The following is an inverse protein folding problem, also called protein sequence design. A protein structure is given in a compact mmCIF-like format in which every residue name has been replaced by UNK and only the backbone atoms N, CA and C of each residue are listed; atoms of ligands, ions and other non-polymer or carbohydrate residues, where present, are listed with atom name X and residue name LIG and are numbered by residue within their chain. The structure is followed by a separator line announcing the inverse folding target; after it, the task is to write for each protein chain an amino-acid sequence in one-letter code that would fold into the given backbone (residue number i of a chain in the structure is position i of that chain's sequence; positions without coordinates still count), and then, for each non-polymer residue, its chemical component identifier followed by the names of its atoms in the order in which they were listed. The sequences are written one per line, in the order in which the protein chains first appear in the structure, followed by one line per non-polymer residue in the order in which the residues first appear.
data_IF_971295429746
#
_entry.id   IF_971295429746
#
_cell.length_a   1.000
_cell.length_b   1.000
_cell.length_c   1.000
_cell.angle_alpha   90.00
_cell.angle_beta   90.00
_cell.angle_gamma   90.00
#
_symmetry.space_group_name_H-M   'P 1'
#
loop_
_entity.id
_entity.type
_entity.pdbx_description
1 polymer ?
#
# COMPACT_ATOMS: atom_id res chain seq x y z
N UNK A 1 -1.39 -6.42 10.57
CA UNK A 1 -0.81 -5.61 10.48
C UNK A 1 -0.43 -4.77 11.66
N UNK A 2 0.93 -4.25 12.07
CA UNK A 2 1.16 -3.52 13.42
C UNK A 2 0.98 -2.35 13.23
N UNK A 3 1.10 -1.41 14.44
CA UNK A 3 1.05 0.04 14.60
C UNK A 3 3.06 0.13 13.90
N UNK A 4 3.92 -0.52 14.86
CA UNK A 4 4.96 0.03 14.45
C UNK A 4 5.48 -0.40 12.91
N UNK A 5 5.54 -1.81 12.61
CA UNK A 5 5.34 -1.57 10.87
C UNK A 5 4.67 -1.31 10.08
N UNK A 6 3.02 -0.20 10.70
CA UNK A 6 2.22 0.39 9.74
C UNK A 6 3.83 1.73 9.39
N UNK A 7 3.77 2.31 10.21
CA UNK A 7 4.74 3.29 10.81
C UNK A 7 5.90 3.50 9.92
N UNK A 8 6.47 2.81 9.74
CA UNK A 8 7.61 2.25 9.01
C UNK A 8 7.21 1.84 7.54
N UNK A 9 6.67 1.56 7.54
CA UNK A 9 6.30 1.50 5.66
C UNK A 9 5.74 3.09 5.37
N UNK A 10 4.69 3.44 6.20
CA UNK A 10 4.75 4.87 5.67
C UNK A 10 5.30 6.35 5.75
N UNK A 11 6.73 5.80 6.55
CA UNK A 11 7.58 6.92 6.49
C UNK A 11 8.59 6.54 5.26
N UNK A 12 8.74 5.13 4.86
CA UNK A 12 9.46 5.00 3.53
C UNK A 12 8.77 5.23 2.41
N UNK A 13 7.36 5.24 2.73
CA UNK A 13 6.54 5.79 1.33
C UNK A 13 6.29 6.84 1.19
N UNK A 14 6.65 7.88 2.38
CA UNK A 14 7.09 9.46 2.40
C UNK A 14 7.59 9.67 1.75
N UNK A 15 8.73 8.55 1.63
CA UNK A 15 10.70 9.20 1.79
C UNK A 15 10.78 8.92 -0.27
N UNK A 16 9.60 7.59 -0.47
CA UNK A 16 9.82 7.84 -1.89
C UNK A 16 8.62 8.88 -2.99
N UNK A 17 7.85 9.19 -2.22
CA UNK A 17 7.06 10.30 -2.64
C UNK A 17 7.97 11.86 -3.06
N UNK A 18 8.89 11.77 -2.15
CA UNK A 18 9.89 12.88 -1.89
C UNK A 18 11.07 12.95 -3.56
N UNK A 19 10.87 11.48 -3.68
CA UNK A 19 12.25 10.98 -5.14
C UNK A 19 11.68 9.87 -5.24
N UNK A 20 10.23 9.90 -6.40
CA UNK A 20 9.82 9.25 -6.85
C UNK A 20 10.24 8.43 -8.44
N UNK A 21 11.84 8.97 -9.07
CA UNK A 21 12.30 8.73 -10.07
C UNK A 21 12.90 7.49 -9.87
N UNK A 22 12.95 6.64 -10.65
CA UNK A 22 14.20 5.47 -10.81
C UNK A 22 13.82 4.38 -9.56
N UNK A 23 12.22 4.18 -9.83
CA UNK A 23 11.47 3.30 -9.28
C UNK A 23 11.07 1.94 -9.81
N UNK A 24 12.05 0.92 -9.48
CA UNK A 24 11.33 -0.63 -10.35
C UNK A 24 9.94 -0.88 -9.90
N UNK A 25 8.96 -1.40 -10.81
CA UNK A 25 7.61 -2.25 -10.42
C UNK A 25 7.43 -3.15 -9.24
N UNK A 26 8.85 -3.84 -9.21
CA UNK A 26 8.99 -4.68 -7.66
C UNK A 26 9.19 -4.41 -6.54
N UNK A 27 9.63 -2.99 -6.65
CA UNK A 27 9.79 -2.41 -5.16
C UNK A 27 8.86 -1.92 -5.03
N UNK A 28 7.82 -1.41 -5.64
CA UNK A 28 6.25 -0.93 -5.30
C UNK A 28 5.23 -2.16 -4.93
N UNK A 29 5.60 -3.36 -5.69
CA UNK A 29 4.82 -4.57 -5.19
C UNK A 29 5.15 -4.95 -4.26
N UNK A 30 6.73 -5.38 -3.69
CA UNK A 30 6.92 -5.31 -2.37
C UNK A 30 6.49 -4.74 -1.21
N UNK A 31 6.30 -3.16 -1.34
CA UNK A 31 5.86 -2.25 -0.71
C UNK A 31 4.15 -2.79 -0.38
N UNK A 32 3.54 -2.95 -1.92
CA UNK A 32 1.87 -3.10 -1.62
C UNK A 32 2.03 -4.56 -0.52
N UNK A 33 2.76 -5.58 -0.94
CA UNK A 33 2.38 -6.99 -0.25
C UNK A 33 2.67 -7.08 0.83
N UNK A 34 3.68 -5.79 1.66
CA UNK A 34 4.09 -5.41 3.06
C UNK A 34 2.40 -5.42 4.37
N UNK A 35 2.03 -4.23 2.73
CA UNK A 35 1.11 -4.08 3.28
C UNK A 35 -0.79 -4.68 3.43
N UNK A 36 -0.54 -6.02 3.04
CA UNK A 36 -1.48 -7.04 2.78
C UNK A 36 -2.29 -7.05 1.56
N UNK A 37 -1.44 -6.62 0.71
CA UNK A 37 -1.88 -6.66 -0.24
C UNK A 37 -1.66 -8.05 -1.28
N UNK A 38 -2.58 -8.76 -1.73
CA UNK A 38 -2.41 -9.73 -2.65
C UNK A 38 -2.18 -9.64 -4.36
N UNK A 39 -1.60 -10.36 -5.04
CA UNK A 39 -1.78 -10.39 -6.57
C UNK A 39 -3.17 -10.66 -7.12
N UNK A 40 -4.10 -9.91 -7.55
CA UNK A 40 -5.59 -10.98 -7.95
C UNK A 40 -4.84 -10.95 -9.39
N UNK A 41 -5.36 -12.43 -10.09
CA UNK A 41 -5.20 -12.94 -11.30
C UNK A 41 -6.30 -12.28 -12.20
N UNK A 42 -7.16 -11.80 -12.27
CA UNK A 42 -8.02 -11.26 -12.67
C UNK A 42 -7.72 -9.71 -13.03
N UNK A 43 -7.76 -9.99 -14.93
CA UNK A 43 -7.29 -8.76 -15.58
C UNK A 43 -6.15 -8.82 -16.80
N UNK A 44 -6.12 -8.48 -17.57
CA UNK A 44 -5.01 -7.96 -18.49
C UNK A 44 -3.78 -7.33 -17.68
N UNK A 45 -3.90 -6.17 -16.56
CA UNK A 45 -2.74 -5.37 -15.67
C UNK A 45 -2.58 -6.00 -14.34
N UNK A 46 -1.08 -6.49 -13.90
CA UNK A 46 -0.92 -6.76 -12.05
C UNK A 46 -2.43 -5.98 -11.38
N UNK A 47 -3.34 -6.32 -10.97
CA UNK A 47 -3.51 -5.66 -9.95
C UNK A 47 -3.72 -6.27 -8.51
N UNK A 48 -3.44 -5.67 -7.77
CA UNK A 48 -3.47 -5.57 -5.86
C UNK A 48 -4.42 -5.52 -5.22
N UNK A 49 -5.04 -6.40 -5.03
CA UNK A 49 -6.37 -6.18 -3.59
C UNK A 49 -5.99 -6.67 -2.11
N UNK A 50 -6.66 -6.40 -1.46
CA UNK A 50 -7.03 -6.73 0.16
C UNK A 50 -7.88 -7.67 -0.05
N UNK A 51 -7.89 -9.23 0.00
CA UNK A 51 -8.79 -10.27 0.57
C UNK A 51 -9.48 -10.35 2.07
N UNK A 52 -8.61 -10.45 2.73
CA UNK A 52 -9.23 -10.44 3.90
C UNK A 52 -9.95 -9.01 4.64
N UNK A 53 -9.54 -8.13 4.14
CA UNK A 53 -10.42 -6.66 4.39
C UNK A 53 -10.23 -5.68 3.30
N UNK A 54 -10.68 -6.16 2.27
CA UNK A 54 -11.51 -5.05 1.19
C UNK A 54 -11.97 -3.24 1.62
N UNK A 55 -12.52 -3.48 2.75
CA UNK A 55 -12.71 -2.19 2.89
C UNK A 55 -11.42 -1.06 3.02
N UNK A 56 -10.40 -1.93 3.18
CA UNK A 56 -9.52 -0.88 3.85
C UNK A 56 -8.71 -0.37 2.46
N UNK A 57 -9.14 -0.71 1.27
CA UNK A 57 -8.03 -0.26 0.22
C UNK A 57 -9.20 -0.82 -1.20
N UNK A 58 -9.05 0.06 -2.10
CA UNK A 58 -9.32 -0.48 -3.49
C UNK A 58 -8.32 -0.66 -4.24
N UNK A 59 -8.66 -2.02 -5.25
CA UNK A 59 -7.61 -2.51 -6.03
C UNK A 59 -6.82 -1.32 -6.53
N UNK A 60 -5.28 -1.83 -6.62
CA UNK A 60 -4.38 -1.02 -6.83
C UNK A 60 -3.55 -1.68 -8.06
N UNK A 61 -4.18 -1.30 -9.22
CA UNK A 61 -2.58 -1.73 -10.67
C UNK A 61 -1.36 -1.46 -10.30
N UNK A 62 -0.08 -1.58 -10.22
CA UNK A 62 1.00 -1.95 -10.59
C UNK A 62 1.42 -2.38 -12.06
N UNK A 63 1.59 -1.25 -12.99
CA UNK A 63 2.16 -1.39 -14.66
C UNK A 63 3.01 -2.42 -14.08
N UNK A 64 3.36 -3.38 -15.14
CA UNK A 64 4.44 -4.37 -14.83
C UNK A 64 5.26 -4.30 -16.85
N UNK A 65 4.94 -3.14 -17.47
CA UNK A 65 5.70 -2.68 -18.92
C UNK A 65 6.97 -2.67 -19.36
N UNK A 66 7.38 -3.45 -20.26
CA UNK A 66 9.10 -3.72 -20.73
C UNK A 66 9.95 -2.79 -19.76
N UNK A 67 9.90 -1.66 -19.56
CA UNK A 67 10.70 -0.96 -19.00
C UNK A 67 10.96 -0.88 -17.46
N UNK A 68 12.30 -1.21 -17.50
CA UNK A 68 13.34 -1.31 -16.22
C UNK A 68 12.52 0.07 -15.05
N UNK A 69 12.09 1.19 -15.19
CA UNK A 69 11.57 1.69 -14.32
C UNK A 69 10.15 2.39 -14.75
N UNK A 70 9.66 2.46 -13.81
CA UNK A 70 8.47 3.46 -13.83
C UNK A 70 8.54 5.03 -14.11
N UNK A 71 7.24 5.25 -14.89
CA UNK A 71 7.49 6.94 -14.89
C UNK A 71 7.25 7.46 -13.85
N UNK A 72 8.03 8.73 -13.11
CA UNK A 72 7.39 9.09 -11.77
C UNK A 72 6.19 9.67 -11.36
N UNK A 73 5.90 10.02 -12.42
CA UNK A 73 3.96 10.42 -12.35
C UNK A 73 3.36 9.28 -11.69
N UNK A 74 3.63 7.92 -12.49
CA UNK A 74 2.62 6.69 -12.63
C UNK A 74 3.28 5.67 -10.88
N UNK A 75 4.45 6.36 -10.67
CA UNK A 75 5.24 5.73 -8.96
C UNK A 75 4.71 6.80 -7.86
N UNK A 76 4.25 8.37 -8.05
CA UNK A 76 3.52 9.10 -7.25
C UNK A 76 2.57 8.80 -7.10
N UNK A 77 1.27 8.23 -7.95
CA UNK A 77 0.06 7.89 -7.39
C UNK A 77 0.18 6.61 -6.62
N UNK A 78 1.08 5.74 -7.40
CA UNK A 78 0.63 4.21 -6.94
C UNK A 78 1.23 4.88 -5.31
N UNK A 79 2.36 5.76 -4.76
CA UNK A 79 2.96 5.74 -3.28
C UNK A 79 1.60 6.55 -2.72
N UNK A 80 0.87 7.70 -2.99
CA UNK A 80 -0.16 8.29 -2.66
C UNK A 80 -1.26 7.41 -2.36
N UNK A 81 -1.52 6.26 -3.26
CA UNK A 81 -2.78 5.52 -2.40
C UNK A 81 -2.12 4.59 -1.79
N UNK A 82 -0.54 3.97 -1.71
CA UNK A 82 -0.52 3.06 -0.63
C UNK A 82 0.23 4.20 0.83
N UNK A 83 -0.05 5.68 0.84
CA UNK A 83 -0.48 5.96 1.81
C UNK A 83 -1.60 6.44 2.66
N UNK A 84 -2.36 6.80 1.25
CA UNK A 84 -3.87 6.48 2.14
C UNK A 84 -4.61 5.03 2.50
N UNK A 85 -3.65 4.14 2.34
CA UNK A 85 -4.27 2.94 2.36
C UNK A 85 -3.99 2.71 4.20
N UNK A 86 -2.26 3.34 4.48
CA UNK A 86 -1.58 3.33 5.61
C UNK A 86 -2.50 3.97 6.59
N UNK A 87 -3.33 5.50 5.88
CA UNK A 87 -3.61 6.05 7.01
C UNK A 87 -5.18 5.39 7.58
N UNK A 88 -5.92 4.80 6.35
CA UNK A 88 -6.82 3.59 7.11
C UNK A 88 -6.64 2.54 7.69
N UNK A 89 -5.16 1.91 7.54
CA UNK A 89 -4.98 0.89 8.79
C UNK A 89 -5.02 1.57 10.21
N UNK A 90 -3.97 2.73 9.89
CA UNK A 90 -3.96 3.30 11.53
C UNK A 90 -5.33 4.24 12.25
N UNK A 91 -6.46 4.64 11.30
CA UNK A 91 -7.90 4.35 11.69
C UNK A 91 -8.52 3.01 12.33
N UNK A 92 -8.42 1.94 11.50
CA UNK A 92 -8.48 0.71 11.43
C UNK A 92 -8.28 -0.18 13.33
N UNK A 93 -6.72 0.44 13.31
CA UNK A 93 -6.34 -0.27 14.38
C UNK A 93 -6.65 0.47 15.62
N UNK A 94 -6.34 1.54 15.74
CA UNK A 94 -6.82 2.58 16.61
C UNK A 94 -8.73 2.35 16.77
N UNK A 95 -9.17 2.07 16.34
CA UNK A 95 -10.88 1.84 16.32
C UNK A 95 -11.02 0.35 17.47
N UNK A 96 -9.49 -0.82 16.82
CA UNK A 96 -9.70 -1.77 17.47
C UNK A 96 -9.50 -1.67 19.28
N UNK A 97 -8.37 -0.84 18.97
CA UNK A 97 -7.61 -0.37 20.25
C UNK A 97 -8.84 0.45 21.52
N UNK A 98 -9.78 1.05 20.71
CA UNK A 98 -10.82 1.85 22.08
C UNK A 98 -12.02 0.49 22.30
N UNK A 99 -12.28 -0.42 21.26
CA UNK A 99 -13.11 -1.22 21.70
C UNK A 99 -12.81 -2.04 22.69
N UNK A 100 -11.53 -2.06 23.02
CA UNK A 100 -10.90 -3.87 23.94
C UNK A 100 -11.04 -2.59 25.32
N UNK A 101 -10.87 -1.51 25.94
CA UNK A 101 -11.18 -0.92 26.96
C UNK A 101 -12.64 -0.54 27.64
N UNK A 102 -13.51 -0.68 26.87
CA UNK A 102 -14.75 -0.89 27.35
C UNK A 102 -15.38 -2.22 27.50
N UNK A 103 -14.61 -3.16 27.77
CA UNK A 103 -15.03 -4.55 28.44
C UNK A 103 -14.42 -4.90 29.64
N UNK A 104 -13.55 -4.03 29.99
CA UNK A 104 -13.03 -4.42 31.33
C UNK A 104 -13.90 -3.92 32.98
#
# INVERSE_FOLDING_TARGET
MTPAALKKIKQELRRILRSPQGRKPDELVSLAKRMGREKDSRGKEPTYVREREPALGSPLSIPRHGSKELKPCTTKNIITTLIDDADKWEQFLNSEDEDEDDRI
#
